data_IF_089454233897
#
_entry.id   IF_089454233897
#
_cell.length_a   1.000
_cell.length_b   1.000
_cell.length_c   1.000
_cell.angle_alpha   90.00
_cell.angle_beta   90.00
_cell.angle_gamma   90.00
#
_symmetry.space_group_name_H-M   'P 1'
#
loop_
_entity.id
_entity.type
_entity.pdbx_description
1 polymer ?
#
# COMPACT_ATOMS: atom_id res chain seq x y z
N UNK A 1 -1.76 12.46 1.35
CA UNK A 1 -2.27 11.36 1.70
C UNK A 1 -3.17 10.32 0.17
N UNK A 2 -3.79 11.21 -0.27
CA UNK A 2 -4.31 10.52 -1.41
C UNK A 2 -3.39 9.72 -2.20
N UNK A 3 -2.13 9.92 -2.47
CA UNK A 3 -1.35 8.98 -3.33
C UNK A 3 -1.01 7.86 -2.44
N UNK A 4 -0.92 7.58 -0.98
CA UNK A 4 -0.74 6.52 -0.48
C UNK A 4 -2.09 5.61 -0.44
N UNK A 5 -2.67 6.20 -0.05
CA UNK A 5 -4.07 5.51 -0.14
C UNK A 5 -4.50 4.73 -1.54
N UNK A 6 -4.03 5.43 -2.91
CA UNK A 6 -4.34 5.11 -4.15
C UNK A 6 -3.36 3.68 -4.00
N UNK A 7 -2.56 3.91 -3.55
CA UNK A 7 -1.23 2.97 -3.55
C UNK A 7 -1.61 1.79 -2.60
N UNK A 8 -2.56 1.31 -1.94
CA UNK A 8 -3.00 0.60 -0.64
C UNK A 8 -4.32 0.47 -2.02
N UNK A 9 -4.81 0.85 -2.24
CA UNK A 9 -6.00 0.27 -3.34
C UNK A 9 -5.36 -0.80 -4.31
N UNK A 10 -4.80 -0.16 -4.93
CA UNK A 10 -3.83 -0.78 -6.00
C UNK A 10 -3.31 -2.30 -5.23
N UNK A 11 -2.26 -2.09 -4.31
CA UNK A 11 -1.87 -3.29 -3.90
C UNK A 11 -2.99 -4.10 -3.60
N UNK A 12 -4.28 -3.64 -3.07
CA UNK A 12 -5.51 -4.38 -2.75
C UNK A 12 -5.81 -5.40 -3.74
N UNK A 13 -6.06 -4.42 -5.40
CA UNK A 13 -6.52 -5.11 -6.39
C UNK A 13 -5.62 -6.22 -6.56
N UNK A 14 -3.84 -5.75 -7.09
CA UNK A 14 -3.04 -7.02 -7.43
C UNK A 14 -3.41 -8.13 -6.05
N UNK A 15 -3.47 -8.56 -5.10
CA UNK A 15 -3.59 -9.41 -4.37
C UNK A 15 -4.80 -10.09 -4.34
N UNK A 16 -6.30 -9.48 -5.00
CA UNK A 16 -7.59 -9.85 -5.30
C UNK A 16 -7.75 -10.45 -6.50
N UNK A 17 -6.53 -10.65 -7.66
CA UNK A 17 -6.08 -11.55 -9.01
C UNK A 17 -5.34 -12.10 -8.54
N UNK A 18 -4.65 -12.51 -7.29
CA UNK A 18 -3.69 -13.92 -7.14
C UNK A 18 -4.17 -15.22 -7.67
N UNK A 19 -3.63 -15.69 -7.91
CA UNK A 19 -4.67 -17.00 -8.28
C UNK A 19 -4.35 -18.40 -7.08
N UNK A 20 -5.76 -18.96 -6.77
CA UNK A 20 -6.11 -19.53 -5.70
C UNK A 20 -5.51 -21.36 -5.78
N UNK A 21 -4.28 -21.49 -6.41
CA UNK A 21 -3.96 -22.42 -7.04
C UNK A 21 -2.63 -22.88 -6.52
N UNK A 22 -2.69 -24.31 -6.26
CA UNK A 22 -1.27 -24.66 -5.63
C UNK A 22 -0.33 -24.04 -6.69
N UNK A 23 1.34 -23.92 -6.37
CA UNK A 23 2.28 -23.35 -7.48
C UNK A 23 3.49 -24.72 -7.67
N UNK A 24 2.98 -26.34 -8.16
CA UNK A 24 3.59 -26.80 -8.09
C UNK A 24 4.78 -27.19 -8.89
N UNK A 25 3.99 -26.49 -10.29
CA UNK A 25 4.53 -26.50 -11.42
C UNK A 25 5.76 -24.92 -11.39
N UNK A 26 7.08 -25.37 -12.08
CA UNK A 26 7.79 -23.67 -12.34
C UNK A 26 7.49 -22.65 -13.20
N UNK A 27 6.55 -22.76 -13.97
CA UNK A 27 5.39 -22.08 -14.76
C UNK A 27 4.78 -21.43 -13.19
N UNK A 28 3.94 -21.89 -12.49
CA UNK A 28 3.31 -21.33 -11.32
C UNK A 28 4.36 -20.39 -10.68
N UNK A 29 5.47 -21.29 -9.61
CA UNK A 29 6.28 -20.55 -9.53
C UNK A 29 6.94 -19.53 -9.78
N UNK A 30 7.81 -19.50 -11.11
CA UNK A 30 7.76 -18.22 -11.65
C UNK A 30 6.80 -16.81 -11.88
N UNK A 31 5.64 -17.19 -11.74
CA UNK A 31 4.14 -16.00 -11.78
C UNK A 31 4.32 -15.99 -10.48
N UNK A 32 4.10 -16.74 -9.38
CA UNK A 32 4.37 -16.51 -7.57
C UNK A 32 5.52 -15.93 -7.46
N UNK A 33 6.37 -15.85 -8.43
CA UNK A 33 7.89 -14.89 -8.15
C UNK A 33 7.60 -13.36 -8.59
N UNK A 34 6.91 -13.22 -9.79
CA UNK A 34 6.59 -12.66 -10.56
C UNK A 34 5.56 -11.72 -9.33
N UNK A 35 4.18 -12.03 -8.80
CA UNK A 35 3.55 -11.46 -7.98
C UNK A 35 4.27 -10.82 -6.45
N UNK A 36 5.29 -11.69 -6.15
CA UNK A 36 6.55 -11.30 -5.07
C UNK A 36 7.03 -9.91 -5.53
N UNK A 37 7.81 -10.36 -6.34
CA UNK A 37 8.49 -9.10 -6.92
C UNK A 37 7.73 -7.34 -7.02
N UNK A 38 6.30 -7.86 -7.93
CA UNK A 38 5.34 -7.05 -7.54
C UNK A 38 5.06 -6.72 -6.34
N UNK A 39 5.20 -7.63 -5.07
CA UNK A 39 4.19 -6.97 -4.25
C UNK A 39 5.47 -6.33 -3.26
N UNK A 40 6.74 -6.70 -3.32
CA UNK A 40 7.95 -6.29 -2.76
C UNK A 40 7.91 -4.76 -3.16
N UNK A 41 7.97 -4.16 -4.95
CA UNK A 41 7.72 -2.87 -5.38
C UNK A 41 6.61 -2.07 -4.37
N UNK A 42 5.80 -2.72 -4.66
CA UNK A 42 4.59 -1.81 -3.92
C UNK A 42 4.91 -1.65 -2.39
N UNK A 43 5.64 -2.42 -1.74
CA UNK A 43 6.12 -1.93 0.03
C UNK A 43 6.92 -1.06 -0.03
N UNK A 44 8.19 -0.69 -1.28
CA UNK A 44 9.08 0.29 -1.63
C UNK A 44 8.69 1.27 -1.65
N UNK A 45 7.52 1.63 -2.89
CA UNK A 45 7.02 2.66 -2.78
C UNK A 45 5.90 3.39 -1.83
N UNK A 46 5.45 2.43 -1.00
CA UNK A 46 4.42 2.69 -0.07
C UNK A 46 5.36 3.63 1.15
N UNK A 47 6.83 2.52 1.29
CA UNK A 47 7.74 2.95 2.28
C UNK A 47 7.87 4.21 2.25
N UNK A 48 8.50 4.47 0.25
CA UNK A 48 9.09 5.94 0.25
C UNK A 48 8.14 7.20 0.69
N UNK A 49 6.63 6.69 0.03
CA UNK A 49 5.40 7.62 0.36
C UNK A 49 5.25 8.09 1.50
N UNK A 50 4.99 7.17 2.68
CA UNK A 50 4.85 7.20 4.01
C UNK A 50 6.55 8.27 4.45
N UNK A 51 7.45 7.86 4.32
CA UNK A 51 8.54 8.31 4.70
C UNK A 51 8.97 9.73 4.53
N UNK A 52 8.20 10.09 3.15
CA UNK A 52 8.09 11.29 2.83
C UNK A 52 7.65 12.70 3.66
N UNK A 53 5.99 11.71 3.87
CA UNK A 53 5.17 12.38 4.30
C UNK A 53 6.35 13.23 5.51
N UNK A 54 6.65 12.45 6.54
CA UNK A 54 7.16 12.73 7.73
C UNK A 54 8.45 13.42 7.73
N UNK A 55 8.46 14.02 6.86
CA UNK A 55 9.73 15.15 6.18
C UNK A 55 9.02 16.33 6.67
N UNK A 56 10.03 17.30 7.12
CA UNK A 56 9.45 18.70 7.87
C UNK A 56 8.52 19.35 6.64
N UNK A 57 9.04 19.73 5.36
CA UNK A 57 8.16 20.13 4.80
C UNK A 57 6.86 19.53 3.76
N UNK A 58 6.97 18.24 4.10
CA UNK A 58 5.71 17.74 3.38
C UNK A 58 4.51 17.71 4.69
N UNK A 59 5.09 17.14 5.67
CA UNK A 59 4.40 17.62 7.14
C UNK A 59 3.89 19.27 7.67
N UNK A 60 4.55 19.72 6.96
CA UNK A 60 4.22 21.57 7.06
C UNK A 60 2.72 21.86 6.10
N UNK A 61 2.82 20.71 4.73
CA UNK A 61 2.11 21.09 4.14
C UNK A 61 0.85 20.38 4.20
N UNK A 62 0.72 19.27 4.88
CA UNK A 62 -0.12 18.37 5.60
C UNK A 62 -0.94 19.10 6.97
N UNK A 63 0.01 20.10 7.38
CA UNK A 63 -1.01 20.98 8.56
C UNK A 63 -1.26 22.25 8.11
N UNK A 64 -0.71 22.74 6.86
CA UNK A 64 -1.24 23.46 5.83
C UNK A 64 -2.90 23.45 5.48
N UNK A 65 -2.55 22.12 5.08
CA UNK A 65 -4.00 21.29 4.49
C UNK A 65 -5.11 21.17 5.62
N UNK A 66 -4.51 21.62 6.67
CA UNK A 66 -5.51 21.20 8.45
C UNK A 66 -7.22 21.80 7.63
N UNK A 67 -7.93 20.42 7.80
CA UNK A 67 -9.13 20.82 7.27
C UNK A 67 -10.18 20.63 8.61
N UNK A 68 -10.64 22.02 8.73
CA UNK A 68 -10.92 22.04 9.91
C UNK A 68 -12.41 21.48 10.31
N UNK A 69 -12.31 20.87 9.49
CA UNK A 69 -13.67 19.33 10.32
C UNK A 69 -13.06 18.41 10.73
N UNK A 70 -11.61 18.12 10.78
CA UNK A 70 -11.06 17.21 11.61
C UNK A 70 -10.32 17.26 12.99
N UNK A 71 -10.85 17.59 14.24
CA UNK A 71 -11.00 17.65 15.44
C UNK A 71 -9.74 16.72 15.98
N UNK A 72 -9.11 17.24 17.06
CA UNK A 72 -7.74 16.50 17.25
C UNK A 72 -6.63 16.35 16.41
N UNK A 73 -6.69 17.11 15.22
CA UNK A 73 -5.98 16.88 13.86
C UNK A 73 -4.10 16.28 13.77
N UNK A 74 -3.46 16.78 15.03
CA UNK A 74 -2.71 16.57 15.20
C UNK A 74 -2.37 15.26 15.99
N UNK A 75 -3.40 14.74 16.99
CA UNK A 75 -3.44 13.00 17.29
C UNK A 75 -4.39 12.37 15.99
N UNK A 76 -4.74 12.88 15.23
CA UNK A 76 -5.33 11.99 14.26
C UNK A 76 -4.18 11.94 13.31
N UNK A 77 -3.42 12.29 12.77
CA UNK A 77 -2.33 12.46 11.97
C UNK A 77 -1.16 11.31 12.68
N UNK A 78 -1.00 11.48 13.94
CA UNK A 78 0.16 10.66 14.44
C UNK A 78 -0.36 9.33 14.37
N UNK A 79 -1.67 9.02 14.84
CA UNK A 79 -2.49 7.76 14.45
C UNK A 79 -2.08 7.13 13.23
N UNK A 80 -2.57 7.95 12.52
CA UNK A 80 -2.87 7.36 11.30
C UNK A 80 -0.90 6.85 10.63
N UNK A 81 -0.36 7.66 11.10
CA UNK A 81 1.08 7.55 10.47
C UNK A 81 1.92 5.95 11.39
N UNK A 82 1.65 6.20 13.15
CA UNK A 82 1.52 4.82 13.29
C UNK A 82 0.90 3.64 12.88
N UNK A 83 0.11 3.54 12.45
CA UNK A 83 -0.97 2.70 11.41
C UNK A 83 -0.28 2.29 10.37
N UNK A 84 -0.13 3.50 9.89
CA UNK A 84 1.00 3.15 8.16
C UNK A 84 2.80 2.43 8.89
N UNK A 85 3.25 2.79 10.01
CA UNK A 85 4.00 2.17 9.88
C UNK A 85 4.03 0.84 10.59
N UNK A 86 2.80 0.26 11.38
CA UNK A 86 2.50 -0.85 11.78
C UNK A 86 2.07 -1.68 10.99
N UNK A 87 1.14 -1.41 9.62
CA UNK A 87 1.19 -1.82 8.00
C UNK A 87 2.55 -2.15 7.61
N UNK A 88 3.42 -1.38 7.12
CA UNK A 88 4.18 -1.92 6.33
C UNK A 88 5.22 -2.97 7.07
N UNK A 89 5.60 -3.21 8.57
CA UNK A 89 6.39 -3.95 9.00
C UNK A 89 5.36 -5.14 8.85
N UNK A 90 4.30 -4.95 9.01
CA UNK A 90 3.58 -6.45 8.88
C UNK A 90 3.74 -6.64 7.42
N UNK A 91 3.38 -6.39 6.82
CA UNK A 91 3.31 -6.48 5.01
C UNK A 91 4.72 -6.79 4.85
N UNK A 92 5.95 -6.12 4.89
CA UNK A 92 7.35 -6.25 4.56
C UNK A 92 7.63 -8.02 5.44
N UNK A 93 7.19 -8.38 6.43
CA UNK A 93 6.88 -9.74 6.99
C UNK A 93 6.65 -11.02 6.30
N UNK A 94 5.40 -10.65 5.83
CA UNK A 94 4.88 -11.38 5.07
C UNK A 94 4.78 -11.10 4.10
N UNK A 95 5.17 -10.02 3.16
CA UNK A 95 6.04 -10.54 1.65
C UNK A 95 7.03 -11.67 1.97
N UNK A 96 8.02 -11.50 2.61
CA UNK A 96 9.16 -12.16 2.76
C UNK A 96 8.66 -13.38 3.35
N UNK A 97 8.21 -13.84 4.27
CA UNK A 97 7.06 -15.26 4.33
C UNK A 97 7.19 -15.95 3.24
N UNK A 98 6.11 -15.26 2.32
CA UNK A 98 5.13 -15.80 0.89
C UNK A 98 6.47 -16.21 -0.09
N UNK A 99 7.64 -15.40 -0.46
CA UNK A 99 8.90 -15.63 -0.56
C UNK A 99 9.48 -16.67 -0.60
N UNK A 100 9.76 -16.75 0.85
CA UNK A 100 10.49 -18.26 1.23
C UNK A 100 9.33 -19.13 0.87
N UNK A 101 7.80 -19.38 1.13
CA UNK A 101 6.95 -20.08 0.67
C UNK A 101 7.13 -20.93 -0.79
N UNK A 102 7.34 -19.88 -1.63
CA UNK A 102 7.27 -20.01 -3.81
C UNK A 102 8.42 -21.26 -3.77
N UNK A 103 9.71 -21.05 -2.55
CA UNK A 103 10.86 -22.09 -3.41
C UNK A 103 10.73 -23.06 -2.18
N UNK A 104 10.86 -22.93 -1.10
CA UNK A 104 10.81 -23.94 0.25
C UNK A 104 9.56 -24.81 0.26
N UNK A 105 8.30 -24.53 0.16
CA UNK A 105 6.82 -24.78 0.30
C UNK A 105 6.05 -24.44 -0.33
N UNK A 106 5.90 -24.98 -1.61
CA UNK A 106 4.58 -24.59 -2.50
C UNK A 106 3.11 -25.06 -2.26
N UNK A 107 3.53 -26.11 -1.53
CA UNK A 107 1.85 -26.73 -0.84
C UNK A 107 1.52 -25.77 0.06
N UNK A 108 2.12 -24.70 0.61
CA UNK A 108 1.46 -23.91 1.66
C UNK A 108 1.19 -22.48 0.70
N UNK A 109 1.28 -21.97 -0.35
CA UNK A 109 1.33 -21.14 -1.04
C UNK A 109 -0.13 -20.56 -0.98
N UNK A 110 -0.89 -21.83 -0.98
CA UNK A 110 -2.83 -20.62 -1.19
C UNK A 110 -2.95 -19.84 0.58
N UNK A 111 -2.30 -20.59 1.16
CA UNK A 111 -2.60 -20.11 2.87
C UNK A 111 -1.80 -18.69 2.83
N UNK A 112 -0.85 -18.92 2.44
CA UNK A 112 -0.01 -17.91 3.53
C UNK A 112 -0.22 -16.14 1.93
N UNK A 113 -0.60 -16.65 0.79
CA UNK A 113 -0.81 -15.74 0.23
C UNK A 113 -2.51 -14.61 -0.05
N UNK A 114 -3.22 -16.08 0.80
CA UNK A 114 -4.43 -15.66 1.15
C UNK A 114 -4.54 -15.28 2.57
N UNK A 115 -3.88 -15.50 3.75
CA UNK A 115 -2.92 -14.78 5.17
C UNK A 115 -2.76 -13.48 4.85
N UNK A 116 -1.79 -13.10 3.73
CA UNK A 116 -1.25 -11.85 3.14
C UNK A 116 -2.45 -10.90 2.82
N UNK A 117 -3.27 -11.34 1.52
CA UNK A 117 -4.58 -10.63 1.10
C UNK A 117 -5.32 -10.08 2.28
N UNK A 118 -5.87 -10.94 3.01
CA UNK A 118 -6.66 -10.62 4.18
C UNK A 118 -6.15 -9.93 5.13
N UNK A 119 -4.82 -9.98 5.48
CA UNK A 119 -3.84 -9.10 6.02
C UNK A 119 -4.29 -7.55 6.16
N UNK A 120 -3.75 -7.66 4.54
CA UNK A 120 -3.90 -6.06 3.95
C UNK A 120 -5.68 -5.65 3.80
N UNK A 121 -6.11 -6.32 3.76
CA UNK A 121 -7.69 -6.19 3.49
C UNK A 121 -7.98 -5.32 4.90
N UNK A 122 -7.94 -6.17 6.25
CA UNK A 122 -8.29 -5.93 7.82
C UNK A 122 -6.98 -5.09 8.12
N UNK A 123 -6.64 -4.48 7.52
CA UNK A 123 -5.86 -2.89 8.10
C UNK A 123 -6.50 -1.88 7.72
N UNK A 124 -7.64 -2.51 7.66
CA UNK A 124 -8.52 -0.66 6.80
C UNK A 124 -7.98 0.43 6.59
N UNK A 125 -6.46 0.40 6.18
CA UNK A 125 -6.40 1.36 4.88
C UNK A 125 -6.93 1.44 3.67
N UNK A 126 -7.63 0.57 3.51
CA UNK A 126 -8.32 0.19 1.85
C UNK A 126 -9.96 0.78 2.07
N UNK A 127 -10.35 0.84 2.81
CA UNK A 127 -11.70 0.87 2.98
C UNK A 127 -12.06 2.78 3.55
N UNK A 128 -13.39 2.74 2.68
CA UNK A 128 -13.81 4.29 2.55
C UNK A 128 -14.61 4.21 3.76
N UNK A 129 -14.18 4.07 5.09
CA UNK A 129 -14.23 4.15 6.24
C UNK A 129 -14.61 5.98 6.58
N UNK A 130 -15.60 6.69 7.27
CA UNK A 130 -15.74 8.19 7.32
C UNK A 130 -14.43 8.64 8.04
N UNK A 131 -14.20 8.16 8.99
CA UNK A 131 -12.60 8.97 9.60
C UNK A 131 -11.31 8.93 8.63
N UNK A 132 -11.54 7.79 7.81
CA UNK A 132 -10.07 7.49 6.86
C UNK A 132 -10.38 8.67 5.41
N UNK A 133 -11.52 8.98 5.21
CA UNK A 133 -12.47 9.60 3.93
C UNK A 133 -11.77 10.87 3.80
N UNK A 134 -11.60 11.77 5.11
CA UNK A 134 -11.14 13.19 4.77
C UNK A 134 -8.97 12.95 4.59
N UNK A 135 -8.26 11.94 5.05
CA UNK A 135 -7.55 12.09 4.46
C UNK A 135 -6.91 11.33 3.28
N UNK A 136 -7.76 10.38 2.84
CA UNK A 136 -8.04 10.16 1.31
C UNK A 136 -8.27 11.42 -0.15
N UNK A 137 -8.80 12.15 0.84
CA UNK A 137 -8.84 13.44 -0.20
C UNK A 137 -7.54 14.76 -0.21
N UNK A 138 -6.93 14.61 0.80
CA UNK A 138 -5.40 15.40 0.91
C UNK A 138 -4.68 14.84 0.02
N UNK A 139 -4.45 15.61 -1.18
CA UNK A 139 -2.72 15.75 -1.96
C UNK A 139 -2.12 16.52 -1.12
N UNK A 140 -0.89 15.64 -0.29
CA UNK A 140 0.37 16.89 -0.31
C UNK A 140 1.86 16.60 -1.05
N UNK A 141 1.72 15.23 -1.87
CA UNK A 141 2.77 15.52 -3.18
C UNK A 141 1.94 15.89 -4.44
N UNK A 142 2.45 17.05 -5.07
CA UNK A 142 2.07 17.51 -6.42
C UNK A 142 2.67 15.94 -7.11
N UNK A 143 1.45 15.67 -8.45
CA UNK A 143 1.98 14.50 -9.84
C UNK A 143 3.51 14.33 -9.85
N UNK A 144 3.84 15.77 -10.40
CA UNK A 144 5.29 16.20 -10.56
C UNK A 144 6.43 15.66 -10.03
N UNK A 145 5.89 15.86 -8.42
CA UNK A 145 7.07 15.03 -7.46
C UNK A 145 7.25 14.05 -7.15
N UNK A 146 5.92 13.01 -7.33
CA UNK A 146 5.86 11.46 -7.42
C UNK A 146 7.26 10.56 -8.57
N UNK A 147 7.32 11.38 -9.21
CA UNK A 147 8.26 11.02 -10.23
C UNK A 147 9.31 11.08 -9.68
N UNK A 148 9.94 12.03 -8.46
CA UNK A 148 11.44 11.44 -7.63
C UNK A 148 11.13 10.61 -6.77
N UNK A 149 9.99 10.18 -6.45
CA UNK A 149 10.17 9.70 -5.39
C UNK A 149 9.19 7.84 -5.63
N UNK A 150 8.76 7.30 -6.64
CA UNK A 150 7.84 6.39 -6.60
C UNK A 150 8.64 5.87 -7.99
N UNK A 151 8.29 4.84 -8.73
CA UNK A 151 8.42 4.39 -10.30
C UNK A 151 7.34 4.98 -11.17
N UNK A 152 7.44 5.15 -12.51
CA UNK A 152 6.18 5.32 -13.61
C UNK A 152 5.52 4.62 -13.53
N UNK A 153 5.73 3.01 -12.91
CA UNK A 153 4.59 1.72 -13.12
C UNK A 153 3.42 2.39 -11.83
N UNK A 154 4.08 2.88 -10.90
CA UNK A 154 3.01 3.05 -9.42
C UNK A 154 2.68 4.48 -10.04
N UNK A 155 2.98 5.26 -10.70
CA UNK A 155 2.52 6.80 -10.96
C UNK A 155 1.17 6.24 -11.83
N UNK A 156 1.52 5.68 -13.09
CA UNK A 156 0.11 5.41 -13.79
C UNK A 156 -0.79 4.61 -13.47
N UNK A 157 -0.59 3.66 -11.94
CA UNK A 157 -1.58 3.19 -11.41
C UNK A 157 -2.16 4.02 -10.24
N UNK A 158 -1.37 5.05 -10.05
CA UNK A 158 -2.17 6.08 -9.13
C UNK A 158 -3.20 6.71 -9.95
N UNK A 159 -2.30 7.40 -11.26
CA UNK A 159 -3.22 7.97 -11.72
C UNK A 159 -4.59 7.25 -12.66
N UNK A 160 -4.47 5.76 -12.91
CA UNK A 160 -5.94 4.84 -13.04
C UNK A 160 -6.43 4.72 -11.97
N UNK A 161 -6.08 5.03 -10.54
CA UNK A 161 -7.16 4.55 -9.60
C UNK A 161 -7.79 5.85 -9.26
N UNK A 162 -7.16 7.43 -9.36
CA UNK A 162 -7.53 7.97 -9.31
C UNK A 162 -8.81 8.96 -10.62
N UNK A 163 -8.31 8.13 -11.70
CA UNK A 163 -9.74 8.32 -12.36
C UNK A 163 -11.10 8.00 -12.64
N UNK A 164 -11.13 6.44 -12.10
CA UNK A 164 -12.44 6.16 -11.32
C UNK A 164 -12.68 6.48 -10.19
N UNK A 165 -12.81 7.33 -9.78
CA UNK A 165 -12.90 8.30 -8.25
C UNK A 165 -14.01 9.57 -9.08
N UNK A 166 -13.40 10.42 -10.19
CA UNK A 166 -13.79 11.53 -10.40
C UNK A 166 -15.33 11.30 -11.24
#
# INVERSE_FOLDING_TARGET
>A
MKHTFALIDGLVNLLSKVPRQTIETEDRKRKAWEICEDLVLHVEALKKLIKNHKEEKYLKRLHAANISKISDWAEQVTALFDKFDSFLNTLEKDVKKVQYIVENKPDQWQIHIHDLAFGVYLSGLHDEEEEMKKFREIAIFEMHELNGIISAKHIAEIESVLQLLE
#
